data_IF_843945063072
#
_entry.id   IF_843945063072
#
_cell.length_a   1.000
_cell.length_b   1.000
_cell.length_c   1.000
_cell.angle_alpha   90.00
_cell.angle_beta   90.00
_cell.angle_gamma   90.00
#
_symmetry.space_group_name_H-M   'P 1'
#
loop_
_entity.id
_entity.type
_entity.pdbx_description
1 polymer ?
#
# COMPACT_ATOMS: atom_id res chain seq x y z
N UNK A 1 10.65 11.59 0.42
CA UNK A 1 10.18 11.77 -0.78
C UNK A 1 10.22 13.22 -1.57
N UNK A 2 9.28 13.74 -1.12
CA UNK A 2 8.72 14.99 -1.22
C UNK A 2 9.62 16.19 -2.03
N UNK A 3 10.38 16.05 -0.54
CA UNK A 3 11.57 17.11 -0.27
C UNK A 3 12.85 17.07 -0.90
N UNK A 4 13.03 15.01 -0.97
CA UNK A 4 13.86 14.52 -2.23
C UNK A 4 13.44 15.11 -3.69
N UNK A 5 12.20 15.36 -3.77
CA UNK A 5 12.08 14.95 -5.27
C UNK A 5 12.07 16.32 -5.91
N UNK A 6 12.28 17.86 -4.54
CA UNK A 6 12.13 18.97 -4.88
C UNK A 6 13.96 19.05 -5.13
N UNK A 7 14.58 18.60 -4.14
CA UNK A 7 16.28 18.73 -4.31
C UNK A 7 16.40 18.19 -5.56
N UNK A 8 16.14 17.21 -5.93
CA UNK A 8 16.98 16.54 -7.17
C UNK A 8 15.97 16.84 -8.80
N UNK A 9 14.28 17.71 -8.51
CA UNK A 9 13.81 18.63 -9.93
C UNK A 9 14.91 19.67 -9.86
N UNK A 10 15.72 20.51 -8.46
CA UNK A 10 16.16 21.60 -8.21
C UNK A 10 14.95 22.77 -8.94
N UNK A 11 13.61 22.65 -8.40
CA UNK A 11 12.66 23.38 -9.01
C UNK A 11 11.59 22.89 -7.43
N UNK A 12 10.43 23.37 -7.40
CA UNK A 12 9.86 23.20 -6.13
C UNK A 12 7.73 23.64 -6.95
N UNK A 13 8.13 23.87 -8.78
CA UNK A 13 6.64 24.18 -9.23
C UNK A 13 6.28 22.35 -9.25
N UNK A 14 5.01 21.87 -9.16
CA UNK A 14 3.69 20.86 -9.09
C UNK A 14 4.62 19.53 -9.57
N UNK A 15 4.56 20.78 -11.14
CA UNK A 15 4.51 19.66 -11.98
C UNK A 15 5.83 18.70 -12.19
N UNK A 16 6.93 19.74 -11.95
CA UNK A 16 8.24 18.81 -11.57
C UNK A 16 8.19 18.33 -10.48
N UNK A 17 7.79 18.44 -9.84
CA UNK A 17 8.23 17.53 -8.42
C UNK A 17 7.18 16.46 -8.73
N UNK A 18 6.25 16.26 -9.25
CA UNK A 18 4.92 15.12 -9.90
C UNK A 18 6.04 14.41 -10.34
N UNK A 19 6.51 15.05 -11.44
CA UNK A 19 7.27 13.89 -12.70
C UNK A 19 8.46 13.52 -12.34
N UNK A 20 9.10 13.62 -11.61
CA UNK A 20 10.51 13.54 -10.69
C UNK A 20 9.77 12.30 -9.53
N UNK A 21 8.40 12.60 -9.13
CA UNK A 21 7.70 11.57 -7.89
C UNK A 21 7.46 10.12 -8.97
N UNK A 22 7.25 10.39 -9.86
CA UNK A 22 6.58 9.18 -10.80
C UNK A 22 7.67 8.56 -11.72
N UNK A 23 8.98 9.17 -12.16
CA UNK A 23 9.96 8.76 -12.61
C UNK A 23 10.78 7.76 -12.40
N UNK A 24 10.82 7.33 -10.72
CA UNK A 24 11.21 6.01 -10.38
C UNK A 24 10.95 5.40 -9.26
N UNK A 25 11.33 4.03 -8.86
CA UNK A 25 11.01 3.78 -7.66
C UNK A 25 12.17 4.56 -6.59
N UNK A 26 11.96 4.64 -5.36
CA UNK A 26 12.53 5.57 -4.58
C UNK A 26 13.21 4.34 -3.11
N UNK A 27 14.09 4.33 -2.53
CA UNK A 27 14.21 3.71 -1.36
C UNK A 27 13.50 4.41 -0.15
N UNK A 28 13.01 3.48 0.59
CA UNK A 28 12.21 3.85 2.40
C UNK A 28 12.38 3.00 2.74
N UNK A 29 12.02 3.06 4.34
CA UNK A 29 11.93 2.69 5.70
C UNK A 29 11.24 1.09 5.16
N UNK A 30 10.12 1.13 4.17
CA UNK A 30 8.97 0.02 3.59
C UNK A 30 9.89 -0.62 2.62
N UNK A 31 10.95 -0.65 2.49
CA UNK A 31 11.73 -0.61 0.70
C UNK A 31 11.30 -0.09 -0.31
N UNK A 32 11.57 -0.67 -1.29
CA UNK A 32 11.05 0.30 -2.79
C UNK A 32 10.36 0.58 -2.76
N UNK A 33 9.85 1.71 -3.03
CA UNK A 33 8.49 2.26 -3.19
C UNK A 33 8.22 3.21 -4.49
N UNK A 34 7.50 2.89 -5.59
CA UNK A 34 7.18 3.28 -6.74
C UNK A 34 5.52 4.47 -6.49
N UNK A 35 5.54 5.18 -7.14
CA UNK A 35 3.97 6.04 -7.41
C UNK A 35 3.44 5.61 -8.78
N UNK A 36 2.18 4.83 -8.89
CA UNK A 36 1.57 4.86 -10.12
C UNK A 36 1.12 6.17 -10.92
N UNK A 37 1.24 6.53 -11.65
CA UNK A 37 1.14 7.60 -12.36
C UNK A 37 -0.35 8.07 -12.52
N UNK A 38 -1.23 7.00 -12.67
CA UNK A 38 -2.72 6.93 -13.08
C UNK A 38 -3.22 7.40 -12.07
N UNK A 39 -3.08 6.64 -10.89
CA UNK A 39 -3.97 6.62 -9.05
C UNK A 39 -3.21 7.32 -8.78
N UNK A 40 -1.82 7.52 -8.41
CA UNK A 40 -1.28 8.28 -7.46
C UNK A 40 -0.49 7.40 -5.92
N UNK A 41 -1.26 6.29 -5.97
CA UNK A 41 -1.04 5.13 -5.16
C UNK A 41 0.18 4.65 -5.57
N UNK A 42 0.67 3.49 -3.94
CA UNK A 42 1.96 3.10 -4.02
C UNK A 42 1.56 1.59 -3.41
N UNK A 43 1.95 0.52 -3.93
CA UNK A 43 2.22 -0.59 -3.33
C UNK A 43 2.73 -0.83 -2.05
N UNK A 44 1.98 -0.98 -0.92
CA UNK A 44 2.84 -0.96 0.12
C UNK A 44 3.32 -2.67 1.16
N UNK A 45 3.72 -3.09 1.84
CA UNK A 45 4.23 -4.23 2.25
C UNK A 45 2.95 -3.90 3.68
N UNK A 46 2.15 -4.93 4.01
CA UNK A 46 1.51 -5.33 4.59
C UNK A 46 2.44 -5.66 6.18
N UNK A 47 2.06 -5.10 7.08
CA UNK A 47 1.79 -5.76 8.43
C UNK A 47 1.11 -5.93 9.73
N UNK A 48 1.06 -7.24 9.93
CA UNK A 48 -0.28 -7.36 11.62
C UNK A 48 0.39 -6.99 13.09
N UNK A 49 0.19 -6.49 13.01
CA UNK A 49 1.06 -6.16 15.01
C UNK A 49 0.15 -5.94 16.07
N UNK A 50 0.99 -7.14 16.57
CA UNK A 50 -0.46 -6.85 17.89
C UNK A 50 0.68 -5.82 18.92
N UNK A 51 -0.04 -5.22 19.92
CA UNK A 51 0.27 -4.20 21.14
C UNK A 51 0.56 -5.03 22.25
N UNK A 52 1.98 -4.56 22.54
CA UNK A 52 2.57 -5.33 23.79
C UNK A 52 2.78 -4.28 24.94
N UNK A 53 3.32 -5.09 26.02
CA UNK A 53 3.85 -4.39 27.05
C UNK A 53 4.47 -3.20 27.32
N UNK A 54 5.21 -3.05 26.49
CA UNK A 54 6.19 -1.77 26.16
C UNK A 54 5.73 -0.59 25.23
N UNK A 55 4.20 -1.14 25.14
CA UNK A 55 3.36 0.32 24.30
C UNK A 55 4.55 0.32 22.66
N UNK A 56 4.27 -1.14 22.27
CA UNK A 56 4.92 -1.08 20.97
C UNK A 56 3.76 -2.02 20.21
N UNK A 57 4.53 -2.49 19.16
CA UNK A 57 3.91 -4.10 18.73
C UNK A 57 5.00 -4.84 18.03
N UNK A 58 4.66 -6.44 18.80
CA UNK A 58 4.75 -7.17 17.96
C UNK A 58 4.42 -7.57 16.63
N UNK A 59 5.40 -7.46 15.75
CA UNK A 59 4.71 -8.13 14.10
C UNK A 59 4.75 -9.77 13.87
N UNK A 60 3.21 -10.05 14.13
CA UNK A 60 2.41 -11.55 14.01
C UNK A 60 2.34 -12.11 12.71
N UNK A 61 2.19 -11.19 11.50
CA UNK A 61 2.11 -11.97 10.06
C UNK A 61 2.90 -10.29 9.06
N UNK A 62 3.37 -11.15 8.07
CA UNK A 62 3.71 -9.95 7.11
C UNK A 62 3.77 -10.29 5.86
N UNK A 63 3.17 -9.53 5.14
CA UNK A 63 3.26 -9.79 3.17
C UNK A 63 4.26 -8.70 3.05
N UNK A 64 4.63 -8.90 1.41
CA UNK A 64 4.97 -7.92 0.29
C UNK A 64 4.46 -7.03 -0.23
N UNK A 65 4.57 -6.44 -1.26
CA UNK A 65 4.10 -5.35 -1.09
C UNK A 65 2.63 -5.69 -1.85
N UNK A 66 1.32 -4.92 -1.70
CA UNK A 66 0.38 -4.86 -1.87
C UNK A 66 -0.01 -4.24 -2.94
N UNK A 67 -0.78 -4.29 -4.48
CA UNK A 67 -0.81 -2.90 -5.04
C UNK A 67 -2.40 -2.35 -4.77
N UNK A 68 -2.54 -1.41 -4.51
CA UNK A 68 -3.55 -0.42 -4.27
C UNK A 68 -4.72 -0.36 -5.49
N UNK A 69 -5.74 -0.91 -5.21
CA UNK A 69 -6.74 -0.96 -5.81
C UNK A 69 -8.51 0.03 -5.06
N UNK A 70 -7.66 1.53 -5.28
CA UNK A 70 -8.69 2.52 -4.12
C UNK A 70 -10.06 2.47 -4.71
N UNK A 71 -10.68 1.58 -6.01
CA UNK A 71 -12.17 1.63 -6.52
C UNK A 71 -12.80 0.47 -5.98
N UNK A 72 -11.72 -0.53 -5.40
CA UNK A 72 -12.35 -1.94 -5.07
C UNK A 72 -13.80 -2.04 -4.17
N UNK A 73 -14.82 -1.97 -5.49
CA UNK A 73 -15.83 -1.99 -5.60
C UNK A 73 -16.63 -3.38 -5.16
N UNK A 74 -16.28 -4.00 -4.24
CA UNK A 74 -17.12 -5.37 -4.88
C UNK A 74 -17.29 -6.24 -3.41
N UNK A 75 -18.69 -6.83 -2.99
CA UNK A 75 -18.86 -7.42 -1.78
C UNK A 75 -18.28 -8.83 -2.23
N UNK A 76 -17.13 -9.33 -0.79
CA UNK A 76 -16.14 -10.47 -1.29
C UNK A 76 -17.44 -11.54 -1.21
N UNK A 77 -16.99 -11.97 -2.60
CA UNK A 77 -18.26 -13.05 -2.63
C UNK A 77 -17.86 -13.79 -1.61
N UNK A 78 -18.90 -13.95 -0.51
CA UNK A 78 -19.27 -15.30 0.05
C UNK A 78 -19.55 -15.83 -0.65
N UNK A 79 -18.63 -17.25 -0.89
CA UNK A 79 -18.73 -18.66 -1.53
C UNK A 79 -19.75 -18.88 -0.88
N UNK A 80 -20.73 -18.97 -1.00
CA UNK A 80 -22.18 -19.92 -0.40
C UNK A 80 -21.96 -21.56 0.43
N UNK A 81 -21.60 -21.03 1.53
CA UNK A 81 -20.81 -22.26 2.25
C UNK A 81 -22.43 -23.21 1.69
N UNK A 82 -22.43 -24.40 0.90
CA UNK A 82 -23.93 -24.96 1.13
C UNK A 82 -24.11 -25.73 2.35
N UNK A 83 -24.73 -25.22 3.40
CA UNK A 83 -25.24 -26.15 4.92
C UNK A 83 -26.72 -26.58 4.83
N UNK A 84 -27.26 -26.95 4.17
CA UNK A 84 -28.15 -27.43 4.12
C UNK A 84 -29.12 -28.47 3.56
N UNK A 85 -29.15 -29.92 4.30
CA UNK A 85 -29.18 -31.18 3.49
C UNK A 85 -31.04 -30.88 4.85
N UNK A 86 -31.93 -31.15 4.14
CA UNK A 86 -33.26 -32.02 4.27
C UNK A 86 -33.19 -33.63 4.31
N UNK A 87 -33.12 -33.75 5.36
CA UNK A 87 -33.34 -35.58 5.40
C UNK A 87 -34.83 -36.00 5.60
N UNK A 88 -35.36 -36.89 4.79
CA UNK A 88 -36.39 -37.50 4.49
C UNK A 88 -36.94 -38.41 5.61
#
# INVERSE_FOLDING_TARGET
LCAEAITEANRDDPASVRGFLHARPRQTVLGSLAIDSRTNHAALPFHLGRINEQSGFDVIASHGAIVADPYLVGTLASQPVPHLRVVQ
#
